data_IF_495692192360
#
_entry.id   IF_495692192360
#
_cell.length_a   1.000
_cell.length_b   1.000
_cell.length_c   1.000
_cell.angle_alpha   90.00
_cell.angle_beta   90.00
_cell.angle_gamma   90.00
#
_symmetry.space_group_name_H-M   'P 1'
#
loop_
_entity.id
_entity.type
_entity.pdbx_description
1 polymer ?
#
# COMPACT_ATOMS: atom_id res chain seq x y z
N UNK A 1 -4.76 8.82 -0.67
CA UNK A 1 -4.10 8.60 -1.93
C UNK A 1 -4.34 9.38 -2.86
N UNK A 2 -3.06 9.40 -3.49
CA UNK A 2 -3.07 10.10 -4.83
C UNK A 2 -2.51 9.36 -5.83
N UNK A 3 -3.10 9.47 -7.24
CA UNK A 3 -2.53 9.09 -8.03
C UNK A 3 -3.24 9.45 -9.61
N UNK A 4 -2.08 9.87 -10.50
CA UNK A 4 -2.12 11.05 -11.98
C UNK A 4 -2.84 11.89 -11.47
N UNK A 5 -2.72 12.73 -10.15
CA UNK A 5 -3.65 13.89 -9.77
C UNK A 5 -4.33 13.77 -9.56
N UNK A 6 -5.16 12.69 -9.30
CA UNK A 6 -6.50 12.04 -8.94
C UNK A 6 -5.99 11.71 -6.76
N UNK A 7 -6.54 12.89 -5.69
CA UNK A 7 -6.64 12.39 -4.53
C UNK A 7 -7.97 11.63 -4.20
N UNK A 8 -7.71 10.20 -3.83
CA UNK A 8 -8.76 9.55 -3.72
C UNK A 8 -8.98 8.98 -1.72
N UNK A 9 -9.81 8.73 -0.85
CA UNK A 9 -9.91 8.06 0.14
C UNK A 9 -9.41 6.49 -0.12
N UNK A 10 -8.28 6.14 1.04
CA UNK A 10 -8.25 4.51 0.39
C UNK A 10 -8.40 3.94 1.94
N UNK A 11 -8.71 2.99 2.33
CA UNK A 11 -8.54 2.14 3.24
C UNK A 11 -7.33 0.89 3.07
N UNK A 12 -6.49 0.99 3.92
CA UNK A 12 -5.22 -0.53 3.78
C UNK A 12 -5.40 -1.36 5.02
N UNK A 13 -5.33 -2.52 4.85
CA UNK A 13 -5.20 -3.09 6.10
C UNK A 13 -3.66 -3.55 6.07
N UNK A 14 -3.64 -3.55 7.69
CA UNK A 14 -1.80 -3.36 7.94
C UNK A 14 -1.71 -4.53 9.19
N UNK A 15 -0.89 -5.08 8.82
CA UNK A 15 -0.36 -5.75 9.56
C UNK A 15 0.40 -5.74 10.61
N UNK A 16 1.53 -5.68 11.41
CA UNK A 16 2.42 -5.56 12.15
C UNK A 16 2.96 -7.24 11.91
N UNK A 17 3.76 -7.14 11.44
CA UNK A 17 4.53 -8.65 11.22
C UNK A 17 5.36 -9.21 12.98
N UNK A 18 6.07 -8.43 12.90
CA UNK A 18 7.48 -8.23 14.15
C UNK A 18 7.96 -6.96 14.43
N UNK A 19 8.19 -7.09 16.00
CA UNK A 19 8.40 -5.55 15.94
C UNK A 19 9.64 -6.27 17.10
N UNK A 20 10.91 -5.30 17.14
CA UNK A 20 12.18 -5.76 17.59
C UNK A 20 13.15 -4.90 18.00
N UNK A 21 14.43 -5.46 18.04
CA UNK A 21 15.78 -4.23 18.11
C UNK A 21 16.52 -5.29 16.78
N UNK A 22 16.85 -4.73 15.93
CA UNK A 22 17.56 -4.59 14.68
C UNK A 22 19.03 -4.54 14.92
N UNK A 23 19.71 -5.57 13.77
CA UNK A 23 21.39 -5.60 14.01
C UNK A 23 22.20 -4.56 14.38
N UNK A 24 21.55 -3.48 13.88
CA UNK A 24 21.54 -1.99 13.80
C UNK A 24 21.66 -1.42 15.31
N UNK A 25 21.01 -2.66 16.35
CA UNK A 25 20.91 -1.99 17.91
C UNK A 25 19.78 -1.47 17.94
N UNK A 26 18.81 -0.25 16.39
CA UNK A 26 17.80 0.42 16.51
C UNK A 26 16.71 -0.54 16.98
N UNK A 27 15.87 0.00 17.20
CA UNK A 27 14.27 -0.86 17.29
C UNK A 27 13.63 -0.36 15.74
N UNK A 28 13.40 -1.49 15.79
CA UNK A 28 12.43 -1.71 13.81
C UNK A 28 10.94 -2.51 14.19
N UNK A 29 9.95 -2.13 13.24
CA UNK A 29 9.11 -2.70 13.29
C UNK A 29 8.84 -3.08 11.37
N UNK A 30 8.30 -4.88 11.37
CA UNK A 30 7.86 -4.82 9.83
C UNK A 30 6.63 -4.71 9.28
N UNK A 31 6.08 -4.12 8.56
CA UNK A 31 4.52 -4.02 8.13
C UNK A 31 4.49 -4.84 6.88
N UNK A 32 3.05 -5.98 7.07
CA UNK A 32 2.50 -6.37 5.56
C UNK A 32 1.16 -4.84 5.40
N UNK A 33 0.99 -4.61 4.15
CA UNK A 33 -0.06 -3.54 4.16
C UNK A 33 -0.25 -4.42 2.61
N UNK A 34 -1.96 -4.17 2.88
CA UNK A 34 -2.54 -4.99 1.60
C UNK A 34 -4.05 -4.20 1.29
N UNK A 35 -4.42 -4.04 0.09
CA UNK A 35 -5.70 -3.20 -0.12
C UNK A 35 -6.24 -3.42 -1.63
N UNK A 36 -7.10 -3.00 -2.09
CA UNK A 36 -7.40 -2.93 -3.55
C UNK A 36 -8.45 -1.53 -3.41
N UNK A 37 -7.62 -1.29 -4.98
CA UNK A 37 -8.25 0.34 -5.37
C UNK A 37 -9.29 -0.24 -6.68
N UNK A 38 -10.25 1.16 -6.96
CA UNK A 38 -10.19 1.24 -8.37
C UNK A 38 -9.36 1.70 -9.23
N UNK A 39 -9.08 1.17 -10.56
CA UNK A 39 -7.89 2.39 -11.34
C UNK A 39 -8.78 3.76 -11.93
N UNK A 40 -10.35 3.30 -12.57
CA UNK A 40 -10.79 4.24 -12.93
C UNK A 40 -11.51 5.28 -11.64
N UNK A 41 -11.62 4.50 -10.74
CA UNK A 41 -11.71 5.88 -9.59
C UNK A 41 -10.52 7.19 -9.24
N UNK A 42 -9.28 6.66 -9.98
CA UNK A 42 -7.95 7.74 -10.07
C UNK A 42 -8.18 8.03 -11.23
N UNK A 43 -8.89 7.82 -12.42
CA UNK A 43 -8.64 8.40 -13.80
C UNK A 43 -8.27 7.54 -15.21
N UNK A 44 -7.89 6.36 -14.59
CA UNK A 44 -7.35 5.45 -15.65
C UNK A 44 -8.28 4.53 -16.20
N UNK A 45 -8.85 4.92 -17.41
CA UNK A 45 -9.97 4.20 -17.87
C UNK A 45 -9.45 3.56 -18.90
N UNK A 46 -8.22 3.71 -19.40
CA UNK A 46 -7.94 3.05 -20.87
C UNK A 46 -8.32 1.58 -20.77
N UNK A 47 -8.68 1.08 -21.79
CA UNK A 47 -8.88 -0.79 -21.47
C UNK A 47 -10.18 -1.09 -20.85
N UNK A 48 -11.17 0.15 -20.35
CA UNK A 48 -12.16 -0.79 -19.38
C UNK A 48 -12.90 -2.03 -19.43
N UNK A 49 -13.03 -2.31 -20.92
CA UNK A 49 -13.67 -3.35 -20.91
C UNK A 49 -12.96 -4.55 -20.96
N UNK A 50 -11.28 -4.51 -21.28
CA UNK A 50 -10.85 -5.72 -21.25
C UNK A 50 -9.85 -5.87 -20.43
N UNK A 51 -9.04 -5.15 -19.46
CA UNK A 51 -8.42 -5.04 -18.17
C UNK A 51 -9.81 -4.60 -17.24
N UNK A 52 -9.47 -5.50 -15.80
CA UNK A 52 -10.31 -5.24 -14.67
C UNK A 52 -9.82 -3.98 -13.95
N UNK A 53 -10.83 -3.26 -13.45
CA UNK A 53 -10.89 -2.05 -12.70
C UNK A 53 -9.93 -2.31 -11.15
N UNK A 54 -10.36 -3.31 -10.65
CA UNK A 54 -9.23 -3.54 -9.36
C UNK A 54 -8.06 -3.95 -9.52
N UNK A 55 -7.24 -2.92 -8.74
CA UNK A 55 -5.70 -3.51 -9.01
C UNK A 55 -5.58 -3.42 -7.13
N UNK A 56 -5.09 -4.55 -6.67
CA UNK A 56 -3.92 -5.03 -5.80
C UNK A 56 -3.00 -4.63 -5.02
N UNK A 57 -2.95 -3.81 -4.02
CA UNK A 57 -1.76 -3.09 -3.79
C UNK A 57 -1.33 -4.13 -2.42
N UNK A 58 0.19 -4.18 -2.65
CA UNK A 58 0.66 -5.19 -1.40
C UNK A 58 2.27 -4.14 -1.30
N UNK A 59 2.43 -4.26 -0.30
CA UNK A 59 3.35 -3.17 0.36
C UNK A 59 4.14 -3.80 1.82
N UNK A 60 5.29 -4.13 1.72
CA UNK A 60 6.36 -4.64 2.75
C UNK A 60 7.37 -3.49 3.24
N UNK A 61 6.76 -2.91 4.19
CA UNK A 61 7.88 -1.83 4.70
C UNK A 61 8.50 -2.67 6.24
N UNK A 62 9.68 -2.21 6.65
CA UNK A 62 10.43 -2.34 7.64
C UNK A 62 10.86 -0.66 8.23
N UNK A 63 10.35 -0.12 8.81
CA UNK A 63 10.69 0.93 10.26
C UNK A 63 11.59 1.05 10.84
N UNK A 64 12.35 1.63 11.24
CA UNK A 64 13.63 2.08 12.32
C UNK A 64 13.19 3.49 12.51
N UNK A 65 13.38 3.21 14.12
CA UNK A 65 12.83 4.25 15.21
C UNK A 65 13.67 5.49 14.62
N UNK A 66 13.52 6.33 14.64
CA UNK A 66 14.47 7.51 14.95
C UNK A 66 15.19 7.62 15.35
#
# INVERSE_FOLDING_TARGET
MTVMGVTQPVTLDVKLNKMGVGNNQKKQAGFTITGQISRKAFGHTIGAGAIGDAVNIRIEALAVAQ
#
